data_IF_746613713635
#
_entry.id   IF_746613713635
#
_cell.length_a   1.000
_cell.length_b   1.000
_cell.length_c   1.000
_cell.angle_alpha   90.00
_cell.angle_beta   90.00
_cell.angle_gamma   90.00
#
_symmetry.space_group_name_H-M   'P 1'
#
loop_
_entity.id
_entity.type
_entity.pdbx_description
1 polymer ?
#
# COMPACT_ATOMS: atom_id res chain seq x y z
N UNK A 1 -17.81 -20.07 -37.12
CA UNK A 1 -17.28 -18.69 -37.04
C UNK A 1 -15.79 -18.50 -37.58
N UNK A 2 -15.98 -17.72 -38.62
CA UNK A 2 -14.94 -17.33 -38.75
C UNK A 2 -13.67 -16.91 -38.54
N UNK A 3 -12.24 -16.54 -38.55
CA UNK A 3 -10.91 -16.21 -37.92
C UNK A 3 -11.29 -14.52 -37.87
N UNK A 4 -12.30 -13.92 -38.85
CA UNK A 4 -12.27 -12.61 -38.88
C UNK A 4 -13.37 -12.55 -37.75
N UNK A 5 -14.63 -12.88 -37.70
CA UNK A 5 -15.44 -13.18 -36.87
C UNK A 5 -15.19 -13.01 -35.50
N UNK A 6 -14.19 -13.73 -35.07
CA UNK A 6 -13.52 -14.09 -33.95
C UNK A 6 -12.51 -12.67 -33.60
N UNK A 7 -11.50 -12.04 -34.58
CA UNK A 7 -11.12 -10.58 -34.02
C UNK A 7 -12.19 -9.64 -33.96
N UNK A 8 -13.12 -9.42 -34.50
CA UNK A 8 -14.07 -8.65 -34.31
C UNK A 8 -14.54 -8.55 -33.43
N UNK A 9 -14.91 -9.70 -32.72
CA UNK A 9 -16.10 -10.08 -31.49
C UNK A 9 -14.52 -10.05 -30.36
N UNK A 10 -13.36 -10.16 -30.42
CA UNK A 10 -12.44 -10.11 -29.64
C UNK A 10 -11.93 -7.99 -29.58
N UNK A 11 -12.15 -7.67 -30.67
CA UNK A 11 -11.72 -6.00 -30.64
C UNK A 11 -13.21 -5.97 -29.75
N UNK A 12 -14.38 -6.00 -29.73
CA UNK A 12 -15.47 -5.57 -29.52
C UNK A 12 -15.50 -5.72 -27.78
N UNK A 13 -14.83 -6.80 -27.38
CA UNK A 13 -14.94 -6.77 -25.89
C UNK A 13 -13.94 -6.06 -25.23
N UNK A 14 -12.35 -5.91 -25.94
CA UNK A 14 -11.58 -4.76 -25.39
C UNK A 14 -11.89 -3.42 -25.65
N UNK A 15 -12.69 -2.88 -26.42
CA UNK A 15 -13.40 -1.70 -26.54
C UNK A 15 -14.78 -1.45 -25.24
N UNK A 16 -14.70 -2.38 -24.78
CA UNK A 16 -16.02 -2.39 -23.51
C UNK A 16 -15.04 -1.86 -22.60
N UNK A 17 -16.03 -0.95 -21.12
CA UNK A 17 -15.39 -0.43 -20.05
C UNK A 17 -14.82 -1.26 -19.42
N UNK A 18 -14.88 -2.78 -19.33
CA UNK A 18 -14.53 -3.43 -18.51
C UNK A 18 -13.26 -4.30 -19.16
N UNK A 19 -13.25 -4.09 -20.49
CA UNK A 19 -11.74 -4.93 -21.08
C UNK A 19 -10.69 -3.79 -20.95
N UNK A 20 -11.07 -2.15 -20.84
CA UNK A 20 -10.09 -1.21 -20.63
C UNK A 20 -9.38 -1.14 -19.42
N UNK A 21 -10.78 -1.16 -18.51
CA UNK A 21 -10.15 -1.26 -16.72
C UNK A 21 -9.03 -2.65 -16.78
N UNK A 22 -9.64 -3.73 -17.12
CA UNK A 22 -8.25 -5.24 -17.06
C UNK A 22 -7.35 -4.79 -17.70
N UNK A 23 -7.44 -4.60 -18.86
CA UNK A 23 -6.02 -4.06 -19.36
C UNK A 23 -5.10 -2.89 -19.21
N UNK A 24 -5.68 -2.15 -18.22
CA UNK A 24 -4.92 -1.32 -17.15
C UNK A 24 -4.60 -1.87 -15.83
N UNK A 25 -5.78 -2.34 -15.20
CA UNK A 25 -5.15 -3.12 -13.78
C UNK A 25 -4.13 -4.45 -14.26
N UNK A 26 -4.16 -4.73 -15.51
CA UNK A 26 -3.12 -5.73 -15.76
C UNK A 26 -1.58 -5.12 -16.13
N UNK A 27 -1.94 -4.16 -16.31
CA UNK A 27 -0.07 -3.22 -16.94
C UNK A 27 -0.12 -3.17 -15.26
N UNK A 28 -0.47 -2.43 -14.54
CA UNK A 28 -0.39 -1.77 -13.20
C UNK A 28 0.15 -3.01 -12.00
N UNK A 29 -0.30 -4.07 -12.65
CA UNK A 29 -0.16 -5.42 -11.48
C UNK A 29 1.22 -5.80 -11.75
N UNK A 30 1.38 -5.79 -13.28
CA UNK A 30 2.66 -6.83 -13.95
C UNK A 30 3.81 -6.03 -14.26
N UNK A 31 3.59 -4.75 -14.54
CA UNK A 31 4.71 -3.90 -15.30
C UNK A 31 4.96 -4.94 -16.65
N UNK A 32 4.33 -5.50 -17.62
CA UNK A 32 4.75 -6.26 -18.57
C UNK A 32 5.09 -4.87 -19.66
N UNK A 33 6.05 -5.43 -20.27
CA UNK A 33 6.04 -4.80 -21.22
C UNK A 33 4.39 -4.53 -22.61
N UNK A 34 4.51 -2.80 -22.97
CA UNK A 34 3.06 -2.66 -23.35
C UNK A 34 2.92 -3.80 -24.87
N UNK A 35 3.91 -4.22 -25.44
CA UNK A 35 3.36 -5.18 -26.66
C UNK A 35 3.29 -6.76 -26.06
N UNK A 36 3.93 -6.95 -25.10
CA UNK A 36 3.13 -8.53 -24.41
C UNK A 36 2.08 -8.13 -23.95
N UNK A 37 1.14 -7.02 -23.55
CA UNK A 37 0.10 -6.89 -23.15
C UNK A 37 -0.61 -6.86 -24.14
N UNK A 38 -0.35 -5.96 -25.31
CA UNK A 38 -1.26 -5.67 -26.73
C UNK A 38 -1.38 -7.08 -27.58
N UNK A 39 -0.27 -7.73 -27.39
CA UNK A 39 -0.40 -9.24 -28.26
C UNK A 39 -1.61 -10.08 -27.22
N UNK A 40 -1.52 -10.13 -25.68
CA UNK A 40 -2.41 -11.19 -25.40
C UNK A 40 -3.40 -10.25 -25.02
N UNK A 41 -4.07 -8.99 -25.45
CA UNK A 41 -5.23 -8.82 -25.23
C UNK A 41 -5.72 -7.76 -27.24
N UNK A 42 -5.41 -9.23 -27.79
CA UNK A 42 -5.25 -8.56 -29.43
C UNK A 42 -5.47 -7.29 -29.87
N UNK A 43 -4.45 -5.94 -29.63
CA UNK A 43 -4.49 -4.64 -29.42
C UNK A 43 -3.39 -4.03 -29.61
N UNK A 44 -2.91 -2.82 -30.86
CA UNK A 44 -2.00 -2.34 -30.95
C UNK A 44 -1.49 -1.54 -29.17
N UNK A 45 -0.04 -1.70 -29.12
CA UNK A 45 0.75 -1.05 -27.78
C UNK A 45 0.40 0.13 -27.91
N UNK A 46 -0.21 1.17 -28.53
CA UNK A 46 -0.94 2.69 -28.28
C UNK A 46 -1.77 2.31 -28.12
N UNK A 47 -3.03 1.55 -28.28
CA UNK A 47 -4.26 1.16 -27.68
C UNK A 47 -3.66 0.99 -25.98
N UNK A 48 -3.13 -0.06 -25.71
CA UNK A 48 -2.86 0.25 -24.05
C UNK A 48 -1.90 1.06 -23.49
N UNK A 49 -1.06 2.09 -24.55
CA UNK A 49 -0.31 2.89 -23.56
C UNK A 49 -1.63 4.34 -23.45
N UNK A 50 -2.86 4.36 -24.41
CA UNK A 50 -3.58 5.65 -23.59
C UNK A 50 -4.80 4.76 -22.98
N UNK A 51 -5.10 3.70 -22.85
CA UNK A 51 -5.82 3.20 -22.21
C UNK A 51 -5.04 3.51 -20.43
N UNK A 52 -4.05 2.69 -20.09
CA UNK A 52 -3.19 2.88 -18.88
C UNK A 52 -3.56 4.35 -18.93
N UNK A 53 -2.81 5.37 -19.50
CA UNK A 53 -2.83 7.08 -19.21
C UNK A 53 -4.45 7.09 -18.63
N UNK A 54 -5.09 7.26 -19.60
CA UNK A 54 -6.70 7.26 -19.06
C UNK A 54 -7.04 6.86 -17.95
N UNK A 55 -7.01 5.30 -17.52
CA UNK A 55 -7.24 5.09 -16.62
C UNK A 55 -6.50 5.23 -15.53
N UNK A 56 -5.40 5.36 -15.00
CA UNK A 56 -5.08 6.61 -14.03
C UNK A 56 -5.38 7.96 -13.97
N UNK A 57 -5.73 8.79 -14.95
CA UNK A 57 -5.79 9.98 -14.99
C UNK A 57 -7.37 9.55 -14.31
N UNK A 58 -8.16 9.13 -14.79
CA UNK A 58 -9.30 8.73 -13.70
C UNK A 58 -9.46 8.05 -12.03
N UNK A 59 -8.18 7.62 -11.93
CA UNK A 59 -8.41 7.01 -10.13
C UNK A 59 -7.35 8.21 -9.87
N UNK A 60 -7.28 9.25 -10.23
CA UNK A 60 -6.55 10.77 -9.41
C UNK A 60 -8.31 11.12 -9.61
N UNK A 61 -9.35 11.18 -10.30
CA UNK A 61 -10.32 12.14 -10.11
C UNK A 61 -10.80 11.92 -8.16
N UNK A 62 -11.11 13.03 -7.73
CA UNK A 62 -11.18 13.50 -6.40
C UNK A 62 -12.44 12.32 -5.92
N UNK A 63 -13.74 12.08 -6.81
CA UNK A 63 -14.51 10.69 -6.60
C UNK A 63 -14.37 9.63 -6.55
N UNK A 64 -12.76 9.10 -6.76
CA UNK A 64 -12.68 7.95 -6.58
C UNK A 64 -11.31 8.16 -5.25
N UNK A 65 -10.15 9.05 -5.20
CA UNK A 65 -9.34 9.12 -4.57
C UNK A 65 -10.15 9.37 -3.19
N UNK A 66 -10.97 9.94 -2.73
CA UNK A 66 -12.06 10.33 -1.51
C UNK A 66 -12.81 8.91 -0.79
N UNK A 67 -12.78 8.14 -1.92
CA UNK A 67 -13.45 7.18 -1.14
C UNK A 67 -12.18 5.67 -1.00
N UNK A 68 -11.22 6.21 -1.31
CA UNK A 68 -9.95 5.04 -1.17
C UNK A 68 -8.75 5.69 -1.29
N UNK A 69 -7.90 4.95 -0.56
CA UNK A 69 -8.52 4.18 0.86
C UNK A 69 -9.18 5.07 1.55
N UNK A 70 -10.26 4.21 2.32
CA UNK A 70 -11.30 5.26 3.25
C UNK A 70 -10.85 4.15 4.40
N UNK A 71 -10.86 5.65 5.59
CA UNK A 71 -10.61 5.18 6.73
C UNK A 71 -11.47 5.99 7.69
N UNK A 72 -12.24 5.11 8.56
CA UNK A 72 -13.23 6.22 9.55
C UNK A 72 -12.64 6.33 11.46
N UNK A 73 -11.21 6.01 11.52
CA UNK A 73 -10.82 6.43 13.11
C UNK A 73 -11.07 7.07 13.62
N UNK A 74 -12.18 7.93 13.68
CA UNK A 74 -12.75 8.50 14.54
C UNK A 74 -14.30 8.17 15.11
N UNK A 75 -14.31 6.90 14.32
CA UNK A 75 -15.71 6.20 14.94
C UNK A 75 -15.27 4.98 15.63
N UNK A 76 -15.17 5.18 17.02
CA UNK A 76 -15.17 3.85 18.22
C UNK A 76 -15.51 2.49 17.49
N UNK A 77 -16.30 2.54 16.90
CA UNK A 77 -17.14 0.94 16.66
C UNK A 77 -16.06 0.23 15.37
N UNK A 78 -15.76 1.51 14.81
CA UNK A 78 -14.65 1.25 13.36
C UNK A 78 -13.65 0.28 13.88
N UNK A 79 -12.59 1.28 14.94
CA UNK A 79 -11.76 1.17 15.45
C UNK A 79 -12.08 -0.13 16.07
N UNK A 80 -13.35 -0.42 16.98
CA UNK A 80 -13.14 -1.68 17.74
C UNK A 80 -13.68 -3.25 16.90
N UNK A 81 -14.32 -2.68 15.70
CA UNK A 81 -14.06 -3.93 14.50
C UNK A 81 -12.60 -3.73 13.96
N UNK A 82 -11.70 -3.35 13.97
CA UNK A 82 -10.26 -3.29 13.30
C UNK A 82 -9.62 -4.09 14.35
N UNK A 83 -9.82 -3.53 15.42
CA UNK A 83 -8.94 -4.47 17.05
C UNK A 83 -9.43 -5.81 16.89
N UNK A 84 -10.45 -6.38 17.00
CA UNK A 84 -11.07 -7.75 16.66
C UNK A 84 -10.53 -8.34 15.97
N UNK A 85 -10.40 -7.34 14.15
CA UNK A 85 -9.59 -8.32 13.07
C UNK A 85 -7.98 -8.90 13.66
N UNK A 86 -7.29 -8.07 14.07
CA UNK A 86 -6.02 -8.45 14.76
C UNK A 86 -6.27 -9.31 15.76
N UNK A 87 -6.68 -9.44 17.24
CA UNK A 87 -7.18 -10.13 18.00
C UNK A 87 -7.73 -11.35 17.51
N UNK A 88 -8.48 -11.96 16.51
CA UNK A 88 -8.46 -12.62 16.09
C UNK A 88 -7.63 -13.09 15.31
N UNK A 89 -6.35 -12.88 14.97
CA UNK A 89 -4.87 -13.21 14.32
C UNK A 89 -3.59 -13.50 15.60
N UNK A 90 -4.30 -13.34 17.00
CA UNK A 90 -3.29 -13.73 18.21
C UNK A 90 -2.74 -12.44 18.16
N UNK A 91 -2.76 -11.06 17.00
CA UNK A 91 -1.99 -10.48 17.26
C UNK A 91 -2.84 -9.42 18.74
N UNK A 92 -1.85 -8.46 19.44
CA UNK A 92 -2.41 -7.48 20.55
C UNK A 92 -3.61 -6.99 20.21
N UNK A 93 -4.37 -6.90 21.73
CA UNK A 93 -6.03 -5.99 21.23
C UNK A 93 -5.44 -4.47 20.82
N UNK A 94 -6.81 -3.88 20.68
CA UNK A 94 -6.79 -2.78 20.51
C UNK A 94 -5.58 -2.03 19.17
N UNK A 95 -5.04 -2.95 18.54
CA UNK A 95 -4.21 -3.06 17.16
C UNK A 95 -4.92 -2.46 16.20
N UNK A 96 -5.31 -1.37 15.71
CA UNK A 96 -6.01 -1.01 14.38
C UNK A 96 -5.52 -1.06 13.15
N UNK A 97 -4.39 -1.16 12.74
CA UNK A 97 -4.00 -1.58 11.66
C UNK A 97 -2.17 -1.85 12.13
N UNK A 98 -1.76 -2.76 11.36
CA UNK A 98 -0.14 -2.49 10.74
C UNK A 98 0.33 -1.84 9.66
N UNK A 99 1.41 -1.01 10.33
CA UNK A 99 2.20 -0.18 9.50
C UNK A 99 3.49 -0.85 9.09
N UNK A 100 3.83 -0.15 7.49
CA UNK A 100 4.91 -0.37 7.64
C UNK A 100 5.56 0.26 5.43
N UNK A 101 7.03 0.67 5.86
CA UNK A 101 7.65 1.20 4.72
C UNK A 101 7.89 0.42 3.88
N UNK A 102 7.75 0.40 2.39
CA UNK A 102 8.40 -0.35 1.21
C UNK A 102 8.82 1.18 0.42
N UNK A 103 10.30 0.35 -0.46
CA UNK A 103 11.17 1.36 -1.25
C UNK A 103 10.29 1.10 -2.59
N UNK A 104 9.50 1.83 -3.45
CA UNK A 104 9.39 1.41 -4.90
C UNK A 104 10.14 1.63 -5.85
N UNK A 105 10.54 1.31 -6.35
CA UNK A 105 11.64 1.32 -7.50
C UNK A 105 11.51 2.66 -8.44
N UNK A 106 11.88 3.30 -9.35
CA UNK A 106 11.79 4.14 -9.76
C UNK A 106 12.78 4.06 -10.59
N UNK A 107 12.55 5.06 -12.12
CA UNK A 107 13.78 5.50 -13.26
C UNK A 107 14.48 6.76 -11.81
N UNK A 108 15.83 6.76 -12.53
CA UNK A 108 16.76 7.84 -12.55
C UNK A 108 16.04 8.99 -12.57
N UNK A 109 15.42 9.99 -11.38
CA UNK A 109 15.04 11.12 -11.70
C UNK A 109 15.99 11.91 -12.39
N UNK A 110 15.82 13.24 -13.25
CA UNK A 110 16.49 13.72 -14.40
C UNK A 110 16.87 14.95 -13.26
N UNK A 111 16.26 15.53 -12.12
CA UNK A 111 16.54 16.65 -11.25
C UNK A 111 16.73 15.71 -9.68
N UNK A 112 17.69 16.12 -8.91
CA UNK A 112 17.64 15.96 -7.43
C UNK A 112 17.60 14.43 -7.13
N UNK A 113 17.75 13.45 -8.20
CA UNK A 113 18.72 11.99 -7.83
C UNK A 113 18.98 11.50 -6.81
N UNK A 114 19.50 12.06 -6.18
CA UNK A 114 19.98 11.61 -5.11
C UNK A 114 19.31 11.32 -3.64
N UNK A 115 18.28 12.48 -3.69
CA UNK A 115 17.03 12.17 -3.07
C UNK A 115 16.63 10.98 -2.99
N UNK A 116 16.40 9.99 -4.09
CA UNK A 116 15.75 9.60 -4.56
C UNK A 116 16.56 8.33 -4.20
N UNK A 117 17.77 8.28 -4.09
CA UNK A 117 18.55 6.85 -4.21
C UNK A 117 18.57 6.44 -2.84
N UNK A 118 17.90 5.05 -2.55
CA UNK A 118 18.12 4.57 -1.16
C UNK A 118 18.56 4.24 -0.61
N UNK A 119 18.77 3.29 0.56
CA UNK A 119 19.66 2.23 1.20
C UNK A 119 20.19 1.22 0.58
N UNK A 120 19.26 0.85 -0.51
CA UNK A 120 19.12 -0.46 -0.86
C UNK A 120 20.22 -0.51 -2.70
N UNK A 121 20.27 0.97 -2.94
CA UNK A 121 21.41 1.37 -3.52
C UNK A 121 20.64 1.33 -4.99
N UNK A 122 19.64 1.47 -4.97
CA UNK A 122 18.39 2.37 -6.28
C UNK A 122 17.98 3.44 -5.68
N UNK A 123 16.85 3.79 -6.69
CA UNK A 123 16.22 4.89 -7.06
C UNK A 123 14.85 4.32 -6.70
N UNK A 124 14.21 4.72 -5.81
CA UNK A 124 12.76 4.78 -5.26
C UNK A 124 12.16 5.97 -4.76
N UNK A 125 11.22 5.25 -4.22
CA UNK A 125 9.82 6.34 -3.68
C UNK A 125 9.62 5.64 -2.49
N UNK A 126 9.76 6.22 -1.16
CA UNK A 126 9.25 5.55 0.16
C UNK A 126 7.96 5.38 0.15
N UNK A 127 7.27 4.61 0.15
CA UNK A 127 5.83 4.41 0.72
C UNK A 127 5.29 3.54 1.67
N UNK A 128 5.07 4.74 2.79
CA UNK A 128 4.37 3.95 3.80
C UNK A 128 3.00 3.53 4.13
N UNK A 129 2.55 2.46 4.12
CA UNK A 129 1.66 2.34 4.31
C UNK A 129 0.47 1.58 5.64
N UNK A 130 -0.73 1.58 5.74
CA UNK A 130 -1.29 1.11 6.79
C UNK A 130 -2.47 0.12 6.11
N UNK A 131 -2.05 -0.95 6.74
CA UNK A 131 -3.34 -2.07 6.36
C UNK A 131 -4.09 -2.57 8.05
N UNK A 132 -5.65 -3.01 6.82
CA UNK A 132 -6.05 -4.03 8.50
C UNK A 132 -5.54 -5.29 8.50
N UNK A 133 -5.95 -5.97 9.73
CA UNK A 133 -6.11 -7.62 9.61
C UNK A 133 -6.27 -8.51 8.40
N UNK A 134 -6.95 -7.81 7.70
CA UNK A 134 -6.98 -8.50 5.96
C UNK A 134 -6.02 -8.28 4.89
N UNK A 135 -4.98 -7.40 5.26
CA UNK A 135 -4.63 -6.54 4.24
C UNK A 135 -4.69 -5.71 3.41
N UNK A 136 -5.86 -4.98 3.84
CA UNK A 136 -6.68 -4.01 3.26
C UNK A 136 -6.13 -2.96 3.26
N UNK A 137 -5.47 -1.79 2.23
CA UNK A 137 -5.03 -0.35 2.87
C UNK A 137 -6.26 0.62 3.37
N UNK A 138 -5.60 0.98 4.86
CA UNK A 138 -6.20 2.24 5.42
C UNK A 138 -5.88 3.20 5.18
N UNK A 139 -4.44 3.25 4.44
CA UNK A 139 -3.85 4.73 4.25
C UNK A 139 -2.53 4.05 3.60
N UNK A 140 -2.00 5.06 2.68
CA UNK A 140 -0.36 5.01 1.96
C UNK A 140 -0.52 6.76 1.49
N UNK A 141 1.10 6.48 2.01
CA UNK A 141 1.83 7.89 1.92
C UNK A 141 2.13 7.56 0.88
N UNK A 142 3.07 7.85 -0.15
CA UNK A 142 3.93 7.61 -1.68
C UNK A 142 5.00 8.98 -1.69
N UNK A 143 4.59 10.07 -1.05
CA UNK A 143 5.10 11.24 -1.37
C UNK A 143 6.86 11.72 -0.75
N UNK A 144 6.89 10.78 -0.49
CA UNK A 144 8.90 10.87 0.26
C UNK A 144 9.48 10.11 -0.81
N UNK A 145 10.57 10.67 -0.58
CA UNK A 145 11.70 10.06 -1.74
C UNK A 145 12.60 8.73 -0.76
N UNK A 146 13.28 7.93 -1.93
CA UNK A 146 13.27 6.93 -0.91
C UNK A 146 14.35 7.11 -0.05
N UNK A 147 15.35 8.06 0.02
CA UNK A 147 16.56 8.42 1.08
C UNK A 147 15.46 8.68 2.40
N UNK A 148 14.66 9.25 2.43
CA UNK A 148 13.63 9.44 3.70
C UNK A 148 13.41 7.95 4.48
N UNK A 149 13.29 7.83 5.90
CA UNK A 149 13.39 6.58 6.63
C UNK A 149 11.98 6.75 7.01
N UNK A 150 11.30 5.60 6.82
CA UNK A 150 9.79 5.49 7.33
C UNK A 150 9.40 6.03 8.59
N UNK A 151 10.35 6.47 10.13
CA UNK A 151 9.84 7.21 10.78
C UNK A 151 9.60 8.31 10.60
N UNK A 152 10.34 8.72 9.54
CA UNK A 152 10.41 10.61 9.14
C UNK A 152 8.94 10.51 8.13
N UNK A 153 8.73 9.46 7.47
CA UNK A 153 7.46 9.52 6.49
C UNK A 153 5.75 9.47 7.33
N UNK A 154 6.40 8.36 7.82
CA UNK A 154 5.14 8.34 9.33
C UNK A 154 4.81 9.73 10.11
N UNK A 155 5.70 10.42 10.64
CA UNK A 155 5.95 11.41 11.87
C UNK A 155 4.98 12.91 10.77
N UNK A 156 5.43 12.76 9.84
CA UNK A 156 4.60 13.76 8.31
C UNK A 156 3.97 13.69 7.72
N UNK A 157 3.18 12.00 8.45
CA UNK A 157 2.00 11.72 7.27
C UNK A 157 0.43 11.90 8.43
N UNK A 158 -0.42 12.37 7.58
CA UNK A 158 -1.69 12.48 8.33
C UNK A 158 -2.19 11.17 8.90
N UNK A 159 -1.80 10.16 9.14
CA UNK A 159 -2.16 8.85 10.08
C UNK A 159 -1.57 9.45 11.80
N UNK A 160 -0.27 10.05 11.86
CA UNK A 160 0.36 10.64 12.83
C UNK A 160 -0.34 11.49 13.69
N UNK A 161 -0.68 12.46 12.93
CA UNK A 161 -1.82 13.51 13.05
C UNK A 161 -2.88 13.57 13.79
N UNK A 162 -3.64 12.08 12.85
CA UNK A 162 -5.39 11.64 13.57
C UNK A 162 -4.58 11.28 15.31
N UNK A 163 -3.83 10.56 15.07
CA UNK A 163 -3.51 9.97 16.72
C UNK A 163 -2.73 11.15 17.84
N UNK A 164 -2.45 12.56 17.45
CA UNK A 164 -1.72 13.76 18.03
C UNK A 164 -2.94 14.49 18.58
N UNK A 165 -3.76 14.73 17.28
CA UNK A 165 -5.12 15.39 17.56
C UNK A 165 -5.91 14.60 18.17
N UNK A 166 -5.80 13.37 18.82
CA UNK A 166 -7.21 12.60 19.36
C UNK A 166 -8.48 12.39 18.74
N UNK A 167 -8.24 12.32 17.59
CA UNK A 167 -9.00 11.68 16.40
C UNK A 167 -9.29 10.49 16.51
N UNK A 168 -8.05 9.63 16.35
CA UNK A 168 -8.29 8.02 16.73
C UNK A 168 -8.87 8.02 18.66
N UNK A 169 -9.73 6.89 18.92
CA UNK A 169 -10.15 7.05 20.26
C UNK A 169 -8.83 6.59 20.77
N UNK A 170 -9.04 7.28 22.14
CA UNK A 170 -7.67 6.70 23.31
C UNK A 170 -7.77 5.15 23.21
N UNK A 171 -6.35 4.29 23.81
CA UNK A 171 -6.40 3.02 23.77
C UNK A 171 -6.15 2.14 22.91
N UNK A 172 -6.30 2.89 21.18
CA UNK A 172 -6.15 2.53 20.06
C UNK A 172 -4.42 2.47 19.46
N UNK A 173 -4.15 1.49 18.62
CA UNK A 173 -2.63 2.02 17.93
C UNK A 173 -2.41 0.97 17.04
N UNK A 174 -1.12 1.12 16.39
CA UNK A 174 -0.54 0.60 15.70
C UNK A 174 0.44 -0.41 16.02
N UNK A 175 0.88 -1.20 15.13
CA UNK A 175 1.71 -2.17 15.18
C UNK A 175 2.63 -1.83 13.81
N UNK A 176 4.37 -1.82 14.32
CA UNK A 176 4.81 -1.31 12.72
C UNK A 176 6.30 -2.14 13.42
N UNK A 177 6.90 -1.80 12.11
CA UNK A 177 8.60 -2.58 12.28
C UNK A 177 9.76 -2.11 13.04
N UNK A 178 10.80 -2.63 13.29
CA UNK A 178 11.63 -1.80 13.97
C UNK A 178 12.11 -0.45 12.95
N UNK A 179 12.23 -0.41 11.65
CA UNK A 179 12.34 0.82 11.45
C UNK A 179 11.68 2.10 11.53
N UNK A 180 10.05 2.16 12.47
CA UNK A 180 9.62 2.98 12.84
C UNK A 180 10.16 3.32 14.58
N UNK A 181 9.66 4.67 14.88
CA UNK A 181 10.04 4.97 16.48
C UNK A 181 8.67 4.07 17.45
N UNK A 182 9.13 3.53 18.33
CA UNK A 182 8.21 3.39 19.25
C UNK A 182 7.58 4.23 20.42
N UNK A 183 6.35 4.21 20.38
CA UNK A 183 5.20 5.61 21.42
C UNK A 183 3.95 4.93 21.72
N UNK A 184 3.20 5.84 21.96
CA UNK A 184 1.55 5.32 22.38
C UNK A 184 0.90 4.64 21.08
N UNK A 185 1.42 5.18 19.59
CA UNK A 185 0.83 5.30 18.99
C UNK A 185 0.89 4.24 18.01
N UNK A 186 2.56 3.60 17.78
CA UNK A 186 2.90 2.18 17.29
C UNK A 186 3.64 1.60 17.89
N UNK A 187 3.47 0.34 18.38
CA UNK A 187 4.02 -0.78 18.80
C UNK A 187 5.19 -1.85 17.99
N UNK A 188 6.17 -1.43 18.33
CA UNK A 188 7.40 -2.01 17.69
C UNK A 188 8.41 -2.92 18.41
N UNK A 189 9.14 -3.86 16.99
CA UNK A 189 9.97 -4.52 18.27
C UNK A 189 11.10 -3.87 19.38
N UNK A 190 11.26 -4.35 20.19
CA UNK A 190 12.61 -3.89 21.38
C UNK A 190 14.06 -4.30 20.29
N UNK A 191 14.99 -2.96 19.79
CA UNK A 191 15.52 -2.42 19.34
C UNK A 191 17.09 -3.53 19.89
N UNK A 192 16.97 -3.69 21.11
CA UNK A 192 17.92 -4.58 21.55
C UNK A 192 17.92 -5.33 22.97
N UNK A 193 16.92 -6.54 22.80
CA UNK A 193 16.32 -7.03 23.92
C UNK A 193 16.93 -7.61 24.89
N UNK A 194 16.97 -7.40 26.07
CA UNK A 194 17.78 -7.36 27.28
C UNK A 194 17.33 -8.95 28.36
N UNK A 195 15.71 -8.62 27.91
CA UNK A 195 15.22 -9.74 29.44
C UNK A 195 14.80 -10.54 28.40
N UNK A 196 14.40 -12.26 29.19
CA UNK A 196 13.51 -12.93 28.29
C UNK A 196 12.15 -12.44 27.64
N UNK A 197 11.52 -11.93 28.36
CA UNK A 197 10.37 -10.95 28.37
C UNK A 197 10.37 -10.46 26.90
N UNK A 198 11.41 -9.21 27.01
CA UNK A 198 11.47 -8.98 25.77
C UNK A 198 11.86 -9.91 24.46
N UNK A 199 12.83 -10.79 24.59
CA UNK A 199 13.18 -11.66 23.75
C UNK A 199 11.39 -12.17 23.00
N UNK A 200 11.09 -12.89 24.15
CA UNK A 200 9.24 -13.48 23.93
C UNK A 200 8.44 -12.82 23.19
N UNK A 201 8.48 -11.23 23.56
CA UNK A 201 7.86 -10.67 22.87
C UNK A 201 8.00 -9.89 21.12
N UNK A 202 9.61 -9.55 21.12
CA UNK A 202 10.29 -9.71 19.93
C UNK A 202 9.92 -11.15 18.78
N UNK A 203 10.16 -12.04 19.69
CA UNK A 203 9.70 -13.36 18.45
C UNK A 203 8.24 -13.43 18.35
N UNK A 204 7.40 -13.19 19.27
CA UNK A 204 5.70 -13.16 19.59
C UNK A 204 5.56 -11.96 18.26
N UNK A 205 6.22 -10.83 18.02
CA UNK A 205 6.22 -10.03 17.04
C UNK A 205 6.49 -10.08 15.88
N UNK A 206 7.24 -10.82 15.60
CA UNK A 206 7.86 -11.47 14.07
C UNK A 206 7.01 -12.33 13.44
N UNK A 207 5.60 -12.68 14.57
CA UNK A 207 5.25 -14.00 13.85
C UNK A 207 3.74 -13.24 13.46
N UNK A 208 3.35 -12.00 14.54
CA UNK A 208 2.11 -10.82 13.68
C UNK A 208 2.61 -10.68 12.52
N UNK A 209 3.40 -10.28 11.91
CA UNK A 209 3.68 -9.95 10.30
C UNK A 209 3.92 -10.64 9.53
N UNK A 210 4.39 -11.85 10.20
CA UNK A 210 4.28 -13.08 8.94
C UNK A 210 2.43 -13.45 9.00
N UNK A 211 2.31 -13.77 9.82
CA UNK A 211 0.38 -13.84 9.75
C UNK A 211 -0.15 -12.28 9.07
N UNK A 212 0.08 -11.70 8.96
CA UNK A 212 -0.53 -10.55 7.96
C UNK A 212 0.05 -10.78 6.37
N UNK A 213 1.22 -11.81 6.25
CA UNK A 213 1.59 -11.89 4.75
C UNK A 213 0.86 -12.77 4.23
N UNK A 214 0.28 -13.74 4.96
CA UNK A 214 -0.42 -14.66 4.40
C UNK A 214 -2.34 -14.31 4.58
#
# INVERSE_FOLDING_TARGET
>A
MSMGQWLQLAASHLYDDHGQVVLALRYLATNAHQTVLADNFGACQKTVSITVKEFVTVLNHPAIVNKFPSSRTNDITYCMRKADGFARKDIMPNVIGAIDGSLVPILRPPHSEWKYFCRKRFFALNVVAVVDARGRFMYINSNFPGSVHDSTVYNLGRVHDTFTEGIVPSGFCLVGDSGLANSNEIITPFRNPQTRSQRKFNETHKKWFASLAN
#
